data_IF_849082745171
#
_entry.id   IF_849082745171
#
_cell.length_a   1.000
_cell.length_b   1.000
_cell.length_c   1.000
_cell.angle_alpha   90.00
_cell.angle_beta   90.00
_cell.angle_gamma   90.00
#
_symmetry.space_group_name_H-M   'P 1'
#
loop_
_entity.id
_entity.type
_entity.pdbx_description
1 polymer ?
#
# COMPACT_ATOMS: atom_id res chain seq x y z
N UNK A 1 46.00 11.26 -11.32
CA UNK A 1 45.86 12.14 -10.71
C UNK A 1 44.53 12.71 -11.32
N UNK A 2 44.77 13.57 -12.51
CA UNK A 2 43.90 13.81 -13.20
C UNK A 2 42.44 12.92 -13.55
N UNK A 3 43.29 11.88 -14.24
CA UNK A 3 41.96 10.93 -14.86
C UNK A 3 41.39 10.28 -13.33
N UNK A 4 41.87 10.05 -12.28
CA UNK A 4 41.00 9.57 -11.33
C UNK A 4 40.14 9.98 -11.06
N UNK A 5 40.35 11.88 -10.57
CA UNK A 5 39.16 12.54 -10.54
C UNK A 5 37.94 12.92 -12.07
N UNK A 6 38.35 12.59 -12.85
CA UNK A 6 37.42 12.58 -14.26
C UNK A 6 36.60 11.60 -14.04
N UNK A 7 37.36 10.19 -13.95
CA UNK A 7 36.37 9.37 -13.50
C UNK A 7 35.25 8.99 -12.34
N UNK A 8 35.77 9.17 -10.69
CA UNK A 8 35.06 9.98 -10.02
C UNK A 8 33.80 11.06 -10.00
N UNK A 9 33.94 11.94 -10.81
CA UNK A 9 32.92 12.64 -11.15
C UNK A 9 31.94 12.19 -12.35
N UNK A 10 32.23 11.51 -13.05
CA UNK A 10 31.33 11.08 -14.44
C UNK A 10 30.56 10.34 -13.71
N UNK A 11 31.20 9.30 -12.39
CA UNK A 11 30.50 7.71 -11.73
C UNK A 11 29.04 8.33 -10.97
N UNK A 12 29.53 9.76 -10.10
CA UNK A 12 28.73 10.46 -8.87
C UNK A 12 27.46 10.96 -10.05
N UNK A 13 27.90 11.37 -11.13
CA UNK A 13 26.98 12.41 -12.01
C UNK A 13 25.80 11.34 -12.27
N UNK A 14 26.37 10.22 -12.76
CA UNK A 14 25.37 9.19 -13.34
C UNK A 14 24.77 8.28 -11.74
N UNK A 15 25.18 8.42 -10.82
CA UNK A 15 24.50 7.58 -9.60
C UNK A 15 23.32 8.69 -9.51
N UNK A 16 23.95 10.13 -9.77
CA UNK A 16 22.96 11.24 -8.87
C UNK A 16 21.61 11.53 -10.02
N UNK A 17 22.15 11.22 -11.02
CA UNK A 17 21.21 11.24 -12.04
C UNK A 17 20.01 9.62 -12.23
N UNK A 18 20.58 8.34 -11.48
CA UNK A 18 19.90 7.14 -11.19
C UNK A 18 18.80 7.43 -10.18
N UNK A 19 19.38 8.21 -8.87
CA UNK A 19 18.52 8.35 -7.65
C UNK A 19 17.59 9.26 -8.15
N UNK A 20 18.20 10.40 -8.94
CA UNK A 20 16.94 11.55 -9.38
C UNK A 20 15.74 10.59 -9.60
N UNK A 21 15.93 9.88 -11.42
CA UNK A 21 15.14 9.01 -11.90
C UNK A 21 14.09 8.34 -10.82
N UNK A 22 14.85 7.48 -10.23
CA UNK A 22 14.07 7.05 -9.25
C UNK A 22 13.38 7.32 -8.18
N UNK A 23 13.34 8.84 -7.71
CA UNK A 23 12.64 9.81 -6.99
C UNK A 23 11.60 9.84 -7.88
N UNK A 24 11.89 10.43 -9.25
CA UNK A 24 10.67 10.85 -9.97
C UNK A 24 10.21 9.14 -10.40
N UNK A 25 10.29 8.54 -10.30
CA UNK A 25 9.32 7.26 -10.64
C UNK A 25 8.56 7.02 -9.14
N UNK A 26 9.09 7.24 -8.24
CA UNK A 26 8.56 7.02 -6.36
C UNK A 26 7.27 7.79 -6.45
N UNK A 27 7.58 9.20 -7.10
CA UNK A 27 6.46 10.50 -6.96
C UNK A 27 5.65 9.96 -8.20
N UNK A 28 5.36 9.92 -9.57
CA UNK A 28 5.42 9.67 -10.00
C UNK A 28 4.19 8.44 -10.31
N UNK A 29 4.49 7.31 -9.01
CA UNK A 29 3.71 5.74 -8.86
C UNK A 29 2.13 6.41 -8.24
N UNK A 30 2.40 7.20 -7.60
CA UNK A 30 0.95 7.18 -7.14
C UNK A 30 0.04 7.81 -7.66
N UNK A 31 0.44 8.95 -9.02
CA UNK A 31 -0.54 9.67 -9.62
C UNK A 31 -0.67 8.09 -11.13
N UNK A 32 -0.05 7.83 -11.33
CA UNK A 32 0.09 7.02 -12.56
C UNK A 32 -0.95 5.89 -12.14
N UNK A 33 -0.89 5.13 -10.38
CA UNK A 33 -1.86 4.33 -9.99
C UNK A 33 -3.16 4.92 -10.09
N UNK A 34 -3.64 6.19 -9.49
CA UNK A 34 -4.72 6.94 -9.50
C UNK A 34 -5.34 6.69 -10.45
N UNK A 35 -4.52 7.27 -11.84
CA UNK A 35 -5.11 7.74 -13.20
C UNK A 35 -5.97 6.17 -13.71
N UNK A 36 -4.91 4.86 -13.32
CA UNK A 36 -5.34 3.27 -13.81
C UNK A 36 -6.44 3.58 -12.85
N UNK A 37 -6.74 3.33 -11.74
CA UNK A 37 -7.76 2.90 -10.62
C UNK A 37 -8.73 3.35 -11.36
N UNK A 38 -8.72 5.02 -11.71
CA UNK A 38 -9.71 5.97 -12.25
C UNK A 38 -10.76 5.15 -13.80
N UNK A 39 -9.39 5.01 -14.06
CA UNK A 39 -10.10 4.15 -15.59
C UNK A 39 -10.56 2.74 -15.51
N UNK A 40 -10.35 1.98 -14.38
CA UNK A 40 -11.01 0.94 -13.91
C UNK A 40 -12.28 1.04 -13.42
N UNK A 41 -12.14 2.47 -12.51
CA UNK A 41 -13.89 2.71 -11.65
C UNK A 41 -14.81 2.64 -13.21
N UNK A 42 -13.94 3.41 -14.21
CA UNK A 42 -15.21 4.11 -15.16
C UNK A 42 -15.56 2.52 -15.89
N UNK A 43 -14.35 2.03 -15.88
CA UNK A 43 -15.41 0.37 -16.92
C UNK A 43 -15.79 -0.46 -16.00
N UNK A 44 -15.88 -0.44 -14.73
CA UNK A 44 -16.51 -0.75 -13.32
C UNK A 44 -16.05 -2.10 -12.74
N UNK A 45 -14.62 -1.82 -13.07
CA UNK A 45 -13.62 -3.09 -12.54
C UNK A 45 -12.56 -2.29 -11.39
N UNK A 46 -12.94 -0.75 -10.87
CA UNK A 46 -12.21 -0.09 -9.90
C UNK A 46 -12.38 -0.76 -8.77
N UNK A 47 -13.23 -1.64 -8.20
CA UNK A 47 -13.69 -1.78 -6.98
C UNK A 47 -14.62 -3.66 -6.84
N UNK A 48 -13.88 -4.21 -6.11
CA UNK A 48 -13.51 -5.70 -5.73
C UNK A 48 -14.50 -5.58 -4.17
N UNK A 49 -14.63 -6.91 -3.53
CA UNK A 49 -14.80 -7.33 -2.01
C UNK A 49 -13.90 -8.26 -1.51
N UNK A 50 -13.66 -8.30 -0.43
CA UNK A 50 -13.08 -9.36 0.22
C UNK A 50 -13.51 -9.78 1.30
N UNK A 51 -13.72 -10.97 1.65
CA UNK A 51 -14.03 -11.90 3.11
C UNK A 51 -13.13 -11.36 4.00
N UNK A 52 -13.36 -10.79 5.45
CA UNK A 52 -12.42 -10.84 6.32
C UNK A 52 -12.97 -10.65 7.62
N UNK A 53 -11.99 -11.78 8.21
CA UNK A 53 -12.43 -12.09 9.57
C UNK A 53 -12.35 -10.94 10.63
N UNK A 54 -13.52 -10.72 11.41
CA UNK A 54 -13.93 -9.49 12.23
C UNK A 54 -13.03 -10.08 13.53
N UNK A 55 -11.95 -9.53 14.46
CA UNK A 55 -11.67 -9.78 15.67
C UNK A 55 -11.95 -8.40 16.40
N UNK A 56 -12.66 -9.01 17.98
CA UNK A 56 -12.46 -7.80 18.76
C UNK A 56 -11.66 -8.26 19.96
N UNK A 57 -10.94 -7.11 20.38
CA UNK A 57 -9.61 -7.08 21.63
C UNK A 57 -10.66 -6.32 22.92
N UNK A 58 -10.42 -7.16 23.72
CA UNK A 58 -11.19 -6.46 24.57
C UNK A 58 -9.88 -6.39 25.88
N UNK A 59 -9.84 -5.05 26.11
CA UNK A 59 -8.99 -4.92 27.17
C UNK A 59 -9.62 -5.81 28.77
N UNK A 60 -9.25 -6.46 29.25
CA UNK A 60 -9.09 -6.93 30.48
C UNK A 60 -8.34 -6.47 32.03
N UNK A 61 -9.31 -6.46 33.28
CA UNK A 61 -8.77 -5.91 33.87
C UNK A 61 -7.30 -6.76 34.38
N UNK A 62 -6.39 -5.96 34.64
CA UNK A 62 -5.11 -6.62 34.50
C UNK A 62 -4.11 -6.48 33.61
N UNK A 63 -4.32 -5.61 32.63
CA UNK A 63 -3.53 -5.80 31.33
C UNK A 63 -3.44 -6.77 30.44
N UNK A 64 -4.50 -7.37 30.15
CA UNK A 64 -4.76 -8.81 29.67
C UNK A 64 -5.61 -8.51 28.67
N UNK A 65 -5.02 -8.39 27.20
CA UNK A 65 -6.04 -8.49 25.84
C UNK A 65 -6.59 -9.80 25.62
N UNK A 66 -7.79 -9.90 25.67
CA UNK A 66 -8.65 -10.70 24.91
C UNK A 66 -8.94 -11.09 23.80
N UNK A 67 -8.88 -11.65 22.45
CA UNK A 67 -9.65 -11.65 21.20
C UNK A 67 -10.45 -12.56 21.21
N UNK A 68 -11.51 -12.09 20.47
CA UNK A 68 -12.89 -12.71 20.47
C UNK A 68 -13.56 -12.68 18.73
N UNK A 69 -13.22 -13.78 18.45
CA UNK A 69 -13.84 -14.11 17.21
C UNK A 69 -15.49 -13.70 16.60
N UNK A 70 -15.69 -12.36 16.53
CA UNK A 70 -17.01 -11.72 16.00
C UNK A 70 -17.53 -12.53 14.48
N UNK A 71 -16.93 -13.06 13.71
CA UNK A 71 -17.49 -13.72 12.73
C UNK A 71 -16.95 -13.09 11.47
N UNK A 72 -17.29 -13.03 9.94
CA UNK A 72 -16.89 -12.80 8.57
C UNK A 72 -17.34 -11.57 8.65
N UNK A 73 -16.96 -10.43 7.52
CA UNK A 73 -17.86 -9.28 7.16
C UNK A 73 -17.15 -9.02 5.45
N UNK A 74 -17.63 -9.20 4.59
CA UNK A 74 -17.40 -8.28 3.64
C UNK A 74 -17.07 -6.90 3.00
N UNK A 75 -15.84 -6.97 2.81
CA UNK A 75 -15.39 -5.29 2.80
C UNK A 75 -15.22 -5.37 1.41
N UNK A 76 -14.92 -4.09 1.01
CA UNK A 76 -14.63 -3.55 0.02
C UNK A 76 -13.34 -3.05 -0.49
N UNK A 77 -12.81 -3.23 -1.50
CA UNK A 77 -11.50 -2.76 -1.49
C UNK A 77 -10.89 -2.40 -3.01
N UNK A 78 -10.16 -1.38 -3.17
CA UNK A 78 -9.77 -0.86 -4.47
C UNK A 78 -8.55 -2.00 -4.95
N UNK A 79 -9.34 -1.91 -6.50
CA UNK A 79 -8.46 -2.77 -7.23
C UNK A 79 -6.80 -2.07 -8.32
N UNK A 80 -6.19 -1.49 -7.13
CA UNK A 80 -5.52 -0.80 -7.36
C UNK A 80 -4.05 -1.11 -6.62
N UNK A 81 -2.99 -0.49 -6.85
CA UNK A 81 -1.91 -0.59 -6.12
C UNK A 81 -1.77 -0.16 -5.01
N UNK A 82 -2.06 1.11 -4.66
CA UNK A 82 -2.42 1.66 -3.38
C UNK A 82 -3.81 1.53 -2.85
N UNK A 83 -3.94 2.02 -1.47
CA UNK A 83 -5.83 2.14 -1.22
C UNK A 83 -5.75 3.28 -1.77
N UNK A 84 -7.70 3.11 -2.35
CA UNK A 84 -8.53 4.55 -2.81
C UNK A 84 -9.18 4.24 -2.57
N UNK A 85 -10.21 5.79 -2.68
CA UNK A 85 -11.58 5.50 -1.85
C UNK A 85 -12.10 5.52 -0.35
N UNK A 86 -11.22 5.50 0.14
CA UNK A 86 -10.90 5.01 1.88
C UNK A 86 -11.14 3.62 1.69
N UNK A 87 -11.26 2.88 0.99
CA UNK A 87 -11.34 0.95 0.96
C UNK A 87 -9.55 0.71 0.70
N UNK A 88 -9.27 -0.41 1.27
CA UNK A 88 -8.51 -1.21 1.29
C UNK A 88 -7.73 -1.45 -0.18
N UNK A 89 -6.62 -1.98 -0.33
CA UNK A 89 -5.98 -1.88 -1.74
C UNK A 89 -6.27 -3.69 -1.17
N UNK A 90 -7.10 -4.30 -2.69
CA UNK A 90 -7.52 -5.76 -2.61
C UNK A 90 -6.25 -6.86 -2.35
N UNK A 91 -5.22 -6.66 -2.78
CA UNK A 91 -4.14 -7.62 -2.63
C UNK A 91 -4.08 -7.42 -1.24
N UNK A 92 -3.94 -6.28 -0.56
CA UNK A 92 -3.09 -6.03 0.98
C UNK A 92 -4.40 -7.21 1.64
N UNK A 93 -5.19 -6.57 1.53
CA UNK A 93 -6.74 -7.28 2.19
C UNK A 93 -7.07 -8.12 2.03
N UNK A 94 -6.85 -9.44 0.61
CA UNK A 94 -6.90 -10.49 0.21
C UNK A 94 -5.20 -11.15 1.62
N UNK A 95 -4.46 -10.32 1.50
CA UNK A 95 -3.02 -11.01 2.02
C UNK A 95 -3.64 -11.00 3.64
N UNK A 96 -4.42 -9.99 4.39
CA UNK A 96 -4.18 -9.70 5.70
C UNK A 96 -5.93 -9.55 6.30
N UNK A 97 -6.57 -10.78 5.86
CA UNK A 97 -7.31 -10.62 5.66
C UNK A 97 -8.07 -10.58 7.26
N UNK A 98 -7.51 -10.21 8.46
CA UNK A 98 -7.94 -10.08 10.05
C UNK A 98 -7.93 -8.74 10.12
N UNK A 99 -9.03 -8.34 10.73
CA UNK A 99 -9.28 -6.67 11.30
C UNK A 99 -10.01 -6.78 12.73
N UNK A 100 -8.95 -5.99 13.39
CA UNK A 100 -8.87 -6.28 15.01
C UNK A 100 -9.35 -4.74 15.57
N UNK A 101 -10.92 -4.91 15.88
CA UNK A 101 -11.65 -3.72 16.61
C UNK A 101 -11.06 -4.01 18.18
N UNK A 102 -10.37 -2.71 18.98
CA UNK A 102 -10.42 -2.62 20.09
C UNK A 102 -11.19 -1.73 20.10
N UNK A 103 -11.73 -2.46 21.62
CA UNK A 103 -13.14 -1.89 22.39
C UNK A 103 -12.41 -1.69 23.78
#
# INVERSE_FOLDING_TARGET
MAEELVIEKYVIRLLVRGVMYLVLLVIAAYPVDWVVWRARVAAGDGMGQVQVSEMTAAEMKGGKETYYFNGTSMVDCSESLYPQAGAGACWWVKRHPIVTTKY
#
